data_IF_292516559879
#
_entry.id   IF_292516559879
#
_cell.length_a   1.000
_cell.length_b   1.000
_cell.length_c   1.000
_cell.angle_alpha   90.00
_cell.angle_beta   90.00
_cell.angle_gamma   90.00
#
_symmetry.space_group_name_H-M   'P 1'
#
loop_
_entity.id
_entity.type
_entity.pdbx_description
1 polymer ?
#
# COMPACT_ATOMS: atom_id res chain seq x y z
N UNK A 1 0.94 10.31 0.93
CA UNK A 1 2.56 9.81 -0.07
C UNK A 1 2.45 10.89 -1.49
N UNK A 2 3.51 10.94 -1.52
CA UNK A 2 3.52 11.99 -2.60
C UNK A 2 4.39 11.08 -3.90
N UNK A 3 4.22 11.49 -4.64
CA UNK A 3 4.18 10.60 -5.90
C UNK A 3 4.40 11.55 -7.59
N UNK A 4 5.40 12.02 -7.60
CA UNK A 4 5.71 13.08 -8.54
C UNK A 4 6.39 12.73 -9.58
N UNK A 5 6.62 12.53 -10.91
CA UNK A 5 7.63 12.31 -12.12
C UNK A 5 6.97 11.35 -12.62
N UNK A 6 7.13 11.07 -13.76
CA UNK A 6 7.06 9.96 -15.17
C UNK A 6 7.51 8.66 -14.71
N UNK A 7 9.06 8.80 -13.86
CA UNK A 7 9.56 7.17 -12.98
C UNK A 7 9.29 6.88 -12.13
N UNK A 8 8.54 7.28 -11.18
CA UNK A 8 7.98 7.60 -9.81
C UNK A 8 7.47 6.44 -9.34
N UNK A 9 7.34 5.25 -10.35
CA UNK A 9 6.47 3.83 -10.18
C UNK A 9 5.51 3.65 -9.63
N UNK A 10 5.50 2.63 -8.69
CA UNK A 10 4.16 2.25 -8.10
C UNK A 10 4.55 2.14 -6.67
N UNK A 11 3.04 2.61 -5.54
CA UNK A 11 3.72 2.35 -4.41
C UNK A 11 2.09 1.36 -4.25
N UNK A 12 2.47 0.39 -3.41
CA UNK A 12 1.27 -0.56 -2.62
C UNK A 12 1.75 -0.59 -0.97
N UNK A 13 0.92 -0.59 -0.55
CA UNK A 13 0.72 -1.11 0.76
C UNK A 13 -0.14 -2.91 1.36
N UNK A 14 0.27 -3.58 1.35
CA UNK A 14 -0.04 -4.92 2.06
C UNK A 14 -0.04 -4.69 3.23
N UNK A 15 -1.24 -5.55 3.44
CA UNK A 15 -1.58 -6.42 4.85
C UNK A 15 -0.89 -8.01 4.68
N UNK A 16 -0.19 -8.10 5.83
CA UNK A 16 0.38 -9.30 6.12
C UNK A 16 0.33 -10.08 7.40
N UNK A 17 -0.63 -11.19 7.09
CA UNK A 17 -0.96 -12.02 7.84
C UNK A 17 0.43 -12.74 8.35
N UNK A 18 1.11 -12.90 10.23
CA UNK A 18 1.67 -13.55 10.50
C UNK A 18 1.58 -15.10 9.76
N UNK A 19 3.30 -15.64 9.40
CA UNK A 19 3.13 -16.60 8.94
C UNK A 19 2.88 -16.58 7.45
N UNK A 20 1.85 -15.29 6.89
CA UNK A 20 1.80 -15.50 5.76
C UNK A 20 3.47 -14.60 4.61
N UNK A 21 3.41 -15.15 3.19
CA UNK A 21 4.38 -14.22 2.57
C UNK A 21 3.74 -13.31 2.25
N UNK A 22 4.70 -12.07 1.15
CA UNK A 22 4.13 -10.99 0.77
C UNK A 22 3.56 -11.71 -0.59
N UNK A 23 4.02 -12.54 -1.16
CA UNK A 23 3.03 -12.69 -2.50
C UNK A 23 1.41 -13.29 -1.53
N UNK A 24 1.38 -13.74 -0.55
CA UNK A 24 -0.55 -14.26 0.30
C UNK A 24 -0.64 -13.12 0.88
N UNK A 25 -0.06 -11.44 0.19
CA UNK A 25 -0.27 -10.41 1.12
C UNK A 25 -1.21 -9.97 0.45
N UNK A 26 -1.96 -8.94 1.36
CA UNK A 26 -3.77 -8.99 0.58
C UNK A 26 -2.90 -6.94 0.32
N UNK A 27 -3.41 -6.69 -0.91
CA UNK A 27 -3.27 -5.07 -1.14
C UNK A 27 -4.14 -4.37 -0.42
N UNK A 28 -3.61 -3.37 0.24
CA UNK A 28 -4.36 -2.67 1.07
C UNK A 28 -4.53 -1.40 -0.16
N UNK A 29 -3.45 -1.05 -0.72
CA UNK A 29 -3.70 0.46 -0.96
C UNK A 29 -2.92 0.58 -2.08
N UNK A 30 -3.20 0.97 -3.74
CA UNK A 30 -1.96 0.92 -4.13
C UNK A 30 -2.29 2.42 -4.92
N UNK A 31 -1.13 3.13 -5.96
CA UNK A 31 -1.13 4.71 -6.31
C UNK A 31 -0.48 4.16 -7.59
N UNK A 32 0.02 4.44 -8.84
CA UNK A 32 0.74 4.15 -10.06
C UNK A 32 1.19 5.42 -10.42
N UNK A 33 2.20 5.48 -11.13
CA UNK A 33 2.59 6.88 -11.81
C UNK A 33 2.33 8.34 -10.90
N UNK A 34 2.65 9.32 -11.66
CA UNK A 34 2.78 10.74 -10.91
C UNK A 34 1.12 10.45 -10.75
N UNK A 35 0.77 11.47 -9.50
CA UNK A 35 -0.39 11.93 -8.31
C UNK A 35 -0.32 13.40 -8.52
N UNK A 36 0.93 14.19 -9.26
CA UNK A 36 1.10 15.69 -8.84
C UNK A 36 2.22 16.02 -7.93
N UNK A 37 2.12 16.86 -8.10
CA UNK A 37 3.78 17.56 -7.17
C UNK A 37 3.29 18.03 -5.67
N UNK A 38 2.59 17.47 -4.71
CA UNK A 38 1.58 17.72 -4.02
C UNK A 38 1.81 16.59 -3.17
N UNK A 39 1.69 16.58 -1.47
CA UNK A 39 1.70 15.68 -0.52
C UNK A 39 -0.29 15.60 -0.25
N UNK A 40 -0.38 14.17 -0.54
CA UNK A 40 -1.60 13.32 -0.75
C UNK A 40 -2.19 12.56 0.35
N UNK A 41 -3.38 12.51 1.28
CA UNK A 41 -3.63 11.59 2.75
C UNK A 41 -3.83 10.35 1.32
N UNK A 42 -3.40 9.19 2.21
CA UNK A 42 -3.83 7.58 1.76
C UNK A 42 -4.99 7.17 2.73
N UNK A 43 -5.95 7.12 2.89
CA UNK A 43 -6.15 6.09 3.72
C UNK A 43 -6.85 4.86 3.09
N UNK A 44 -7.12 3.74 3.69
CA UNK A 44 -7.87 2.56 3.78
C UNK A 44 -8.11 2.19 5.26
N UNK A 45 -9.20 0.78 5.48
CA UNK A 45 -9.76 0.12 6.05
C UNK A 45 -8.68 -1.11 6.60
N UNK A 46 -8.31 -1.41 7.53
CA UNK A 46 -7.90 -2.78 7.92
C UNK A 46 -8.80 -3.61 7.77
N UNK A 47 -8.06 -4.88 7.28
CA UNK A 47 -9.05 -6.17 7.50
C UNK A 47 -9.26 -6.55 8.58
N UNK A 48 -10.31 -7.38 8.92
CA UNK A 48 -10.17 -8.19 10.61
C UNK A 48 -9.28 -9.30 10.29
N UNK A 49 -8.22 -9.53 11.44
CA UNK A 49 -7.01 -9.99 11.43
C UNK A 49 -7.49 -10.54 13.12
N UNK A 50 -7.29 -12.23 13.06
CA UNK A 50 -7.48 -13.29 14.12
C UNK A 50 -6.34 -13.51 14.95
N UNK A 51 -4.94 -12.97 13.92
CA UNK A 51 -3.97 -12.70 14.32
C UNK A 51 -3.26 -11.80 14.62
N UNK A 52 -1.83 -11.92 14.52
CA UNK A 52 -0.78 -10.44 14.26
C UNK A 52 -0.82 -10.30 13.55
N UNK A 53 0.06 -9.25 12.55
CA UNK A 53 -0.03 -8.47 11.20
C UNK A 53 0.95 -7.71 11.33
N UNK A 54 1.56 -7.38 9.74
CA UNK A 54 2.76 -6.73 9.40
C UNK A 54 2.14 -5.55 8.26
#
# INVERSE_FOLDING_TARGET
>A
YHMYGATIGTLRVYFKSQGSTVDDSQVMFQKSGNQGNRWLHGFFHLPKANDSFQ
#
